data_IF_725944918798
#
_entry.id   IF_725944918798
#
_cell.length_a   1.000
_cell.length_b   1.000
_cell.length_c   1.000
_cell.angle_alpha   90.00
_cell.angle_beta   90.00
_cell.angle_gamma   90.00
#
_symmetry.space_group_name_H-M   'P 1'
#
loop_
_entity.id
_entity.type
_entity.pdbx_description
1 polymer ?
#
# COMPACT_ATOMS: atom_id res chain seq x y z
N UNK A 1 14.09 -17.47 -58.99
CA UNK A 1 12.65 -16.21 -59.38
C UNK A 1 11.56 -15.53 -58.37
N UNK A 2 11.65 -14.72 -58.05
CA UNK A 2 11.83 -12.93 -58.09
C UNK A 2 12.12 -13.11 -56.43
N UNK A 3 13.54 -12.12 -56.31
CA UNK A 3 13.66 -11.25 -55.52
C UNK A 3 12.83 -9.83 -56.23
N UNK A 4 12.63 -9.15 -55.01
CA UNK A 4 12.43 -7.81 -55.52
C UNK A 4 12.53 -6.89 -54.62
N UNK A 5 13.45 -5.56 -54.74
CA UNK A 5 14.05 -4.86 -54.11
C UNK A 5 13.28 -3.47 -53.58
N UNK A 6 13.24 -2.68 -52.66
CA UNK A 6 13.25 -1.50 -52.62
C UNK A 6 12.35 -0.34 -53.25
N UNK A 7 12.39 0.96 -52.63
CA UNK A 7 13.51 1.73 -51.90
C UNK A 7 13.15 2.61 -50.65
N UNK A 8 14.31 2.67 -49.99
CA UNK A 8 14.36 3.72 -49.06
C UNK A 8 13.86 4.97 -49.50
N UNK A 9 12.93 5.95 -48.66
CA UNK A 9 12.95 7.51 -48.52
C UNK A 9 13.58 7.90 -47.68
N UNK A 10 14.52 8.87 -48.06
CA UNK A 10 14.90 9.91 -47.15
C UNK A 10 14.20 11.35 -47.74
N UNK A 11 13.78 11.90 -46.21
CA UNK A 11 13.59 13.59 -46.45
C UNK A 11 14.33 13.40 -45.10
N UNK A 12 14.79 14.87 -45.69
CA UNK A 12 16.02 15.95 -44.91
C UNK A 12 14.65 16.64 -43.57
N UNK A 13 15.23 17.16 -42.83
CA UNK A 13 14.90 18.10 -41.32
C UNK A 13 14.04 19.29 -41.29
N UNK A 14 13.37 19.53 -40.23
CA UNK A 14 13.29 20.88 -39.94
C UNK A 14 12.81 20.74 -38.50
N UNK A 15 13.25 21.14 -37.21
CA UNK A 15 13.40 21.18 -35.89
C UNK A 15 12.24 21.52 -35.38
N UNK A 16 11.45 20.35 -34.64
CA UNK A 16 10.73 20.99 -33.11
C UNK A 16 10.86 19.69 -32.78
N UNK A 17 11.10 19.86 -31.48
CA UNK A 17 11.52 19.34 -30.08
C UNK A 17 9.77 18.65 -29.77
N UNK A 18 9.48 17.36 -30.47
CA UNK A 18 8.57 16.79 -29.89
C UNK A 18 8.92 16.23 -28.96
N UNK A 19 8.47 16.38 -27.66
CA UNK A 19 8.63 15.47 -26.48
C UNK A 19 7.52 14.45 -26.59
N UNK A 20 8.79 13.42 -26.97
CA UNK A 20 8.51 11.58 -27.26
C UNK A 20 7.49 11.74 -26.07
N UNK A 21 6.04 11.33 -25.92
CA UNK A 21 5.52 10.63 -25.22
C UNK A 21 5.99 9.32 -24.83
N UNK A 22 6.26 8.71 -23.99
CA UNK A 22 6.86 7.36 -24.05
C UNK A 22 5.61 6.25 -23.87
N UNK A 23 5.71 6.10 -24.95
CA UNK A 23 4.42 5.01 -25.00
C UNK A 23 4.79 3.45 -25.06
N UNK A 24 5.91 3.33 -24.43
CA UNK A 24 6.78 2.16 -24.09
C UNK A 24 5.92 1.14 -23.24
N UNK A 25 5.61 0.45 -23.41
CA UNK A 25 4.98 -0.57 -22.67
C UNK A 25 6.13 -0.69 -21.21
N UNK A 26 5.40 -0.79 -19.73
CA UNK A 26 6.11 -1.08 -18.98
C UNK A 26 7.17 -2.42 -18.89
N UNK A 27 8.53 -2.40 -18.87
CA UNK A 27 9.32 -3.44 -18.66
C UNK A 27 9.45 -4.16 -17.16
N UNK A 28 8.24 -4.44 -16.58
CA UNK A 28 8.41 -5.27 -15.06
C UNK A 28 9.02 -6.01 -14.89
N UNK A 29 9.86 -7.03 -15.49
CA UNK A 29 11.42 -7.79 -15.43
C UNK A 29 12.40 -7.32 -14.54
N UNK A 30 12.87 -5.75 -15.03
CA UNK A 30 14.06 -4.99 -14.74
C UNK A 30 14.00 -4.95 -13.12
N UNK A 31 12.25 -4.68 -12.59
CA UNK A 31 12.53 -4.30 -10.80
C UNK A 31 12.43 -5.43 -10.05
N UNK A 32 11.83 -7.01 -10.96
CA UNK A 32 12.12 -7.86 -10.00
C UNK A 32 13.81 -8.46 -9.30
N UNK A 33 13.57 -8.64 -8.29
CA UNK A 33 14.61 -9.35 -7.64
C UNK A 33 14.77 -10.86 -8.30
N UNK A 34 16.28 -11.17 -8.20
CA UNK A 34 16.49 -12.83 -8.29
C UNK A 34 15.44 -13.89 -7.67
N UNK A 35 15.43 -13.25 -6.59
CA UNK A 35 14.18 -14.26 -5.30
C UNK A 35 12.45 -14.32 -5.98
N UNK A 36 12.41 -12.93 -6.13
CA UNK A 36 10.79 -12.75 -6.93
C UNK A 36 11.20 -13.19 -8.44
N UNK A 37 11.72 -13.21 -8.73
CA UNK A 37 11.58 -13.57 -10.50
C UNK A 37 12.37 -15.39 -10.42
N UNK A 38 12.91 -15.75 -9.71
CA UNK A 38 12.86 -17.47 -9.25
C UNK A 38 11.49 -18.22 -8.63
N UNK A 39 10.48 -17.32 -7.87
CA UNK A 39 9.20 -17.68 -7.59
C UNK A 39 8.33 -18.57 -8.99
N UNK A 40 8.07 -19.70 -8.54
CA UNK A 40 7.06 -20.32 -9.27
C UNK A 40 5.66 -20.67 -8.25
N UNK A 41 4.70 -20.73 -9.20
CA UNK A 41 3.46 -21.31 -8.56
C UNK A 41 3.63 -22.75 -7.58
N UNK A 42 3.08 -22.86 -6.78
CA UNK A 42 2.99 -24.38 -6.47
C UNK A 42 2.45 -25.28 -7.29
N UNK A 43 2.80 -26.57 -7.78
CA UNK A 43 2.07 -27.98 -8.54
C UNK A 43 0.73 -28.39 -7.85
N UNK A 44 1.23 -28.18 -6.56
CA UNK A 44 -0.11 -28.92 -6.26
C UNK A 44 -1.37 -28.17 -6.26
N UNK A 45 -0.64 -26.44 -5.81
CA UNK A 45 -1.79 -25.67 -5.59
C UNK A 45 -2.15 -25.14 -7.19
N UNK A 46 -1.49 -25.82 -8.58
CA UNK A 46 -1.98 -25.61 -9.39
C UNK A 46 -3.29 -26.88 -10.06
N UNK A 47 -2.56 -27.99 -9.20
CA UNK A 47 -3.77 -28.99 -9.32
C UNK A 47 -5.00 -28.79 -8.43
N UNK A 48 -4.93 -28.17 -7.00
CA UNK A 48 -5.95 -28.04 -6.32
C UNK A 48 -7.89 -26.88 -6.99
N UNK A 49 -6.90 -25.86 -7.98
CA UNK A 49 -7.58 -25.81 -9.03
C UNK A 49 -8.96 -25.78 -9.75
N UNK A 50 -8.49 -27.33 -9.98
CA UNK A 50 -9.44 -28.30 -10.63
C UNK A 50 -10.26 -29.13 -10.06
N UNK A 51 -10.38 -28.80 -8.54
CA UNK A 51 -11.39 -29.07 -7.79
C UNK A 51 -11.99 -28.82 -7.30
N UNK A 52 -11.86 -27.03 -7.31
CA UNK A 52 -12.85 -26.20 -6.89
C UNK A 52 -13.75 -25.65 -8.18
N UNK A 53 -14.27 -26.02 -8.64
CA UNK A 53 -15.53 -24.94 -9.70
C UNK A 53 -16.47 -25.38 -9.85
N UNK A 54 -17.66 -25.19 -9.08
CA UNK A 54 -19.14 -25.66 -9.49
C UNK A 54 -19.60 -24.13 -10.19
N UNK A 55 -18.34 -22.87 -9.95
CA UNK A 55 -18.61 -22.21 -10.72
C UNK A 55 -17.55 -21.59 -12.02
N UNK A 56 -17.79 -21.34 -13.25
CA UNK A 56 -17.02 -21.67 -14.11
C UNK A 56 -16.40 -19.83 -14.39
N UNK A 57 -15.04 -19.60 -13.74
CA UNK A 57 -14.86 -18.86 -14.30
C UNK A 57 -13.64 -18.74 -15.55
N UNK A 58 -13.94 -18.21 -16.52
CA UNK A 58 -13.58 -18.31 -18.32
C UNK A 58 -11.97 -17.48 -17.57
N UNK A 59 -10.95 -17.90 -17.89
CA UNK A 59 -9.37 -17.79 -18.18
C UNK A 59 -9.64 -16.92 -19.47
N UNK A 60 -9.38 -16.24 -19.98
CA UNK A 60 -8.91 -15.60 -21.63
C UNK A 60 -7.40 -16.39 -21.72
N UNK A 61 -7.65 -17.05 -23.17
CA UNK A 61 -6.88 -17.57 -24.17
C UNK A 61 -5.30 -16.85 -23.96
N UNK A 62 -4.16 -16.97 -23.35
CA UNK A 62 -3.38 -16.66 -24.07
C UNK A 62 -2.36 -16.10 -23.32
N UNK A 63 -1.34 -17.30 -22.93
CA UNK A 63 0.08 -17.23 -23.46
C UNK A 63 1.04 -17.83 -23.89
N UNK A 64 1.61 -18.18 -24.85
CA UNK A 64 2.59 -19.72 -25.04
C UNK A 64 4.57 -18.51 -24.99
N UNK A 65 4.89 -19.19 -24.63
CA UNK A 65 6.75 -19.10 -24.65
C UNK A 65 7.33 -18.02 -23.11
N UNK A 66 7.24 -18.79 -21.97
CA UNK A 66 8.91 -18.74 -21.71
C UNK A 66 8.79 -19.34 -20.02
N UNK A 67 9.83 -20.08 -19.66
CA UNK A 67 10.42 -20.59 -18.53
C UNK A 67 9.51 -21.97 -18.94
N UNK A 68 9.90 -23.17 -19.41
CA UNK A 68 9.50 -24.83 -18.84
C UNK A 68 10.04 -25.13 -17.87
N UNK A 69 8.99 -25.88 -17.27
CA UNK A 69 8.69 -27.12 -16.69
C UNK A 69 7.61 -27.90 -15.98
N UNK A 70 6.69 -26.97 -16.14
CA UNK A 70 5.36 -27.73 -15.98
C UNK A 70 4.35 -27.10 -17.55
N UNK A 71 3.86 -28.05 -18.38
CA UNK A 71 3.04 -27.45 -19.22
C UNK A 71 2.01 -26.47 -18.68
N UNK A 72 1.86 -25.25 -18.96
CA UNK A 72 0.94 -24.32 -18.67
C UNK A 72 -0.44 -24.95 -19.61
N UNK A 73 -0.28 -25.30 -20.46
CA UNK A 73 -1.47 -25.97 -21.43
C UNK A 73 -2.12 -27.18 -20.66
N UNK A 74 -1.69 -27.84 -19.78
CA UNK A 74 -2.51 -29.11 -18.88
C UNK A 74 -3.78 -28.33 -18.46
N UNK A 75 -3.41 -26.89 -17.66
CA UNK A 75 -4.50 -26.22 -16.98
C UNK A 75 -5.45 -26.32 -17.42
N UNK A 76 -5.89 -25.07 -17.91
CA UNK A 76 -6.88 -24.76 -18.84
C UNK A 76 -7.61 -26.12 -19.64
N UNK A 77 -6.85 -27.12 -19.86
CA UNK A 77 -7.65 -27.99 -20.86
C UNK A 77 -8.27 -29.44 -19.63
N UNK A 78 -7.64 -29.05 -18.01
CA UNK A 78 -8.21 -30.02 -17.10
C UNK A 78 -9.57 -29.29 -16.65
N UNK A 79 -9.40 -28.41 -16.01
CA UNK A 79 -10.10 -27.14 -15.74
C UNK A 79 -11.98 -27.22 -16.28
N UNK A 80 -11.58 -27.12 -17.70
CA UNK A 80 -12.67 -27.32 -18.32
C UNK A 80 -13.28 -28.59 -18.87
N UNK A 81 -12.51 -29.49 -18.48
CA UNK A 81 -12.89 -31.13 -18.13
C UNK A 81 -13.68 -31.78 -17.04
N UNK A 82 -13.28 -31.22 -16.14
CA UNK A 82 -13.42 -31.98 -15.04
C UNK A 82 -15.44 -31.90 -14.55
N UNK A 83 -15.68 -33.15 -14.32
CA UNK A 83 -17.30 -33.24 -14.15
C UNK A 83 -18.01 -32.40 -12.61
N UNK A 84 -18.77 -32.01 -12.38
CA UNK A 84 -19.15 -32.09 -10.84
C UNK A 84 -19.12 -33.30 -9.80
N UNK A 85 -18.94 -34.71 -10.55
CA UNK A 85 -18.70 -35.69 -10.08
C UNK A 85 -17.09 -36.26 -9.84
N UNK A 86 -16.15 -35.12 -9.94
CA UNK A 86 -15.18 -35.72 -9.86
C UNK A 86 -14.58 -35.79 -7.82
N UNK A 87 -14.10 -37.02 -7.81
CA UNK A 87 -13.86 -36.62 -6.27
C UNK A 87 -12.48 -36.61 -6.55
N UNK A 88 -12.10 -35.94 -5.67
CA UNK A 88 -10.50 -35.45 -5.35
C UNK A 88 -10.08 -35.91 -4.15
N UNK A 89 -8.81 -36.75 -4.66
CA UNK A 89 -8.12 -37.37 -3.46
C UNK A 89 -6.57 -36.69 -3.65
N UNK A 90 -6.57 -35.43 -4.16
CA UNK A 90 -5.31 -35.14 -4.50
C UNK A 90 -5.11 -34.22 -3.04
N UNK A 91 -5.67 -33.28 -2.82
CA UNK A 91 -5.48 -31.58 -2.29
C UNK A 91 -5.82 -32.33 -0.08
N UNK A 92 -4.16 -31.97 0.12
CA UNK A 92 -3.96 -32.46 1.44
C UNK A 92 -5.10 -31.34 2.48
N UNK A 93 -6.36 -31.05 2.04
CA UNK A 93 -6.95 -30.22 2.98
C UNK A 93 -8.26 -31.03 4.34
N UNK A 94 -7.80 -30.06 5.32
CA UNK A 94 -8.71 -31.18 6.52
C UNK A 94 -10.08 -31.13 6.15
N UNK A 95 -10.62 -32.50 6.64
CA UNK A 95 -12.56 -32.78 6.16
C UNK A 95 -13.31 -31.59 7.32
N UNK A 96 -14.05 -30.71 6.66
CA UNK A 96 -14.67 -29.45 7.09
C UNK A 96 -15.67 -30.16 8.12
N UNK A 97 -15.73 -31.33 8.04
CA UNK A 97 -16.68 -31.55 9.56
C UNK A 97 -16.07 -32.11 10.31
N UNK A 98 -14.67 -31.83 10.92
CA UNK A 98 -13.93 -31.91 11.97
C UNK A 98 -14.10 -31.11 12.18
N UNK A 99 -14.60 -29.45 11.57
CA UNK A 99 -13.83 -28.34 12.38
C UNK A 99 -15.20 -28.03 13.93
N UNK A 100 -14.60 -27.99 14.68
CA UNK A 100 -15.05 -27.49 15.91
C UNK A 100 -15.91 -26.29 16.06
N UNK A 101 -16.63 -25.50 14.66
CA UNK A 101 -17.40 -24.47 15.07
C UNK A 101 -18.18 -24.86 14.04
N UNK A 102 -19.58 -24.84 14.55
CA UNK A 102 -20.56 -25.34 13.64
C UNK A 102 -21.23 -23.89 13.30
N UNK A 103 -21.22 -22.35 13.98
CA UNK A 103 -22.05 -21.22 13.13
C UNK A 103 -21.54 -20.59 13.85
N UNK A 104 -21.71 -19.00 13.48
CA UNK A 104 -21.13 -17.52 14.21
C UNK A 104 -22.37 -16.46 14.08
N UNK A 105 -22.45 -15.68 14.68
CA UNK A 105 -23.52 -14.25 14.66
C UNK A 105 -22.48 -13.39 15.34
N UNK A 106 -22.49 -12.27 14.41
CA UNK A 106 -21.59 -11.09 14.81
C UNK A 106 -22.64 -9.91 14.58
N UNK A 107 -23.05 -9.17 15.68
CA UNK A 107 -23.71 -7.75 15.67
C UNK A 107 -22.64 -6.66 14.97
N UNK A 108 -23.54 -6.18 14.28
CA UNK A 108 -22.72 -4.88 14.06
C UNK A 108 -23.53 -3.67 14.53
N UNK A 109 -22.80 -2.41 14.53
CA UNK A 109 -23.03 -1.33 15.65
C UNK A 109 -24.10 -0.62 14.92
N UNK A 110 -24.77 -0.77 13.89
CA UNK A 110 -26.08 -0.45 13.02
C UNK A 110 -27.33 -1.12 13.63
N UNK A 111 -26.90 -2.56 14.14
CA UNK A 111 -27.78 -3.51 14.83
C UNK A 111 -28.15 -3.85 13.70
N UNK A 112 -27.70 -3.97 12.49
CA UNK A 112 -27.33 -5.39 11.73
C UNK A 112 -26.79 -6.68 12.03
N UNK A 113 -27.04 -7.84 11.59
CA UNK A 113 -26.22 -9.48 12.08
C UNK A 113 -25.15 -9.72 10.61
N UNK A 114 -23.96 -10.42 11.18
CA UNK A 114 -23.40 -11.24 10.16
C UNK A 114 -23.35 -12.29 10.52
N UNK A 115 -24.08 -13.32 9.56
CA UNK A 115 -24.60 -14.43 9.83
C UNK A 115 -23.64 -15.04 9.53
N UNK A 116 -22.89 -16.49 9.84
CA UNK A 116 -21.67 -17.48 9.37
C UNK A 116 -23.03 -19.29 9.66
N UNK A 117 -23.34 -19.34 9.10
CA UNK A 117 -24.10 -20.73 8.60
C UNK A 117 -22.71 -22.06 8.72
N UNK A 118 -23.56 -23.21 8.84
CA UNK A 118 -22.57 -24.51 9.01
C UNK A 118 -21.90 -24.15 7.78
N UNK A 119 -22.76 -24.16 6.58
CA UNK A 119 -21.99 -24.36 5.26
C UNK A 119 -20.66 -22.82 5.21
N UNK A 120 -21.27 -21.58 5.16
CA UNK A 120 -20.55 -20.83 5.62
C UNK A 120 -19.19 -20.88 6.55
N UNK A 121 -19.40 -21.69 7.42
CA UNK A 121 -18.55 -21.64 8.64
C UNK A 121 -17.10 -22.73 8.03
N UNK A 122 -17.91 -23.76 7.38
CA UNK A 122 -16.81 -24.70 6.68
C UNK A 122 -16.03 -24.08 5.51
N UNK A 123 -16.53 -23.42 5.18
CA UNK A 123 -15.81 -22.07 3.92
C UNK A 123 -14.89 -21.37 4.31
N UNK A 124 -15.45 -20.33 5.74
CA UNK A 124 -14.51 -19.97 6.61
C UNK A 124 -13.68 -20.03 6.64
N UNK A 125 -13.40 -21.39 7.57
CA UNK A 125 -12.03 -21.90 8.14
C UNK A 125 -11.50 -23.14 6.97
N UNK A 126 -11.59 -22.77 5.73
CA UNK A 126 -10.64 -24.10 5.06
C UNK A 126 -9.68 -23.18 4.75
N UNK A 127 -8.93 -23.36 3.80
CA UNK A 127 -7.91 -23.24 3.15
C UNK A 127 -9.06 -22.22 1.54
N UNK A 128 -7.83 -21.27 1.44
CA UNK A 128 -8.51 -20.25 0.14
C UNK A 128 -7.84 -19.58 -0.42
N UNK A 129 -7.99 -19.27 -1.55
CA UNK A 129 -6.30 -18.68 -3.02
C UNK A 129 -6.02 -17.49 -2.42
N UNK A 130 -4.99 -17.44 -2.29
CA UNK A 130 -4.08 -16.72 -1.32
C UNK A 130 -4.26 -15.36 -2.16
N UNK A 131 -4.69 -15.07 -3.70
CA UNK A 131 -5.24 -13.50 -3.99
C UNK A 131 -6.29 -12.88 -2.63
N UNK A 132 -7.25 -13.89 -2.29
CA UNK A 132 -8.45 -13.57 -1.90
C UNK A 132 -9.73 -13.92 -2.27
N UNK A 133 -10.87 -13.96 -1.75
CA UNK A 133 -11.72 -14.59 -2.14
C UNK A 133 -12.70 -13.80 -2.76
N UNK A 134 -13.22 -14.42 -4.20
CA UNK A 134 -13.67 -13.59 -5.16
C UNK A 134 -14.68 -12.78 -5.00
N UNK A 135 -15.68 -12.57 -3.96
CA UNK A 135 -16.69 -11.63 -3.82
C UNK A 135 -15.96 -10.30 -3.45
N UNK A 136 -14.97 -10.40 -2.13
CA UNK A 136 -14.24 -9.65 -1.61
C UNK A 136 -13.60 -8.93 -2.53
N UNK A 137 -12.55 -9.37 -3.69
CA UNK A 137 -12.26 -8.72 -4.70
C UNK A 137 -12.68 -7.73 -5.63
N UNK A 138 -13.83 -8.61 -5.74
CA UNK A 138 -14.79 -7.80 -6.65
C UNK A 138 -15.68 -6.61 -6.12
N UNK A 139 -15.75 -6.68 -5.26
CA UNK A 139 -16.13 -5.47 -4.39
C UNK A 139 -15.21 -4.23 -4.64
N UNK A 140 -14.43 -4.38 -4.06
CA UNK A 140 -12.84 -3.78 -3.72
C UNK A 140 -12.36 -3.11 -5.19
N UNK A 141 -12.38 -3.94 -6.10
CA UNK A 141 -12.09 -3.34 -7.40
C UNK A 141 -12.95 -2.67 -8.21
N UNK A 142 -14.30 -2.55 -7.69
CA UNK A 142 -15.62 -1.93 -8.05
C UNK A 142 -15.12 -0.35 -7.40
N UNK A 143 -15.16 -0.47 -5.55
CA UNK A 143 -14.44 0.73 -5.29
C UNK A 143 -13.19 1.12 -5.11
N UNK A 144 -12.34 0.71 -6.19
CA UNK A 144 -10.72 1.34 -6.41
C UNK A 144 -11.42 1.98 -7.90
N UNK A 145 -11.96 1.27 -8.74
CA UNK A 145 -12.57 2.01 -10.01
C UNK A 145 -13.40 3.45 -9.42
N UNK A 146 -14.39 3.44 -8.84
CA UNK A 146 -15.30 4.41 -8.47
C UNK A 146 -14.48 5.71 -7.85
N UNK A 147 -13.16 5.39 -7.23
CA UNK A 147 -12.78 6.37 -6.34
C UNK A 147 -12.05 6.82 -6.77
N UNK A 148 -11.04 6.14 -7.82
CA UNK A 148 -9.94 6.09 -7.91
C UNK A 148 -9.61 7.02 -9.69
N UNK A 149 -10.93 6.12 -10.45
CA UNK A 149 -11.23 6.18 -11.64
C UNK A 149 -9.59 5.72 -13.01
N UNK A 150 -8.57 4.70 -12.34
CA UNK A 150 -7.19 4.63 -12.79
C UNK A 150 -7.25 4.31 -14.49
N UNK A 151 -6.79 4.97 -15.50
CA UNK A 151 -6.12 4.61 -16.58
C UNK A 151 -6.13 3.14 -16.99
N UNK A 152 -5.48 2.83 -16.09
CA UNK A 152 -4.82 1.37 -16.14
C UNK A 152 -6.05 -0.13 -16.10
N UNK A 153 -7.18 0.70 -15.12
CA UNK A 153 -8.16 -0.33 -15.17
C UNK A 153 -9.03 -0.87 -16.86
N UNK A 154 -8.71 -0.69 -17.90
CA UNK A 154 -8.88 -0.88 -18.53
C UNK A 154 -7.73 -1.76 -19.60
N UNK A 155 -6.80 -1.88 -19.12
CA UNK A 155 -5.37 -1.68 -19.88
C UNK A 155 -5.55 -3.43 -19.91
N UNK A 156 -4.70 -4.35 -20.98
CA UNK A 156 -4.81 -5.40 -21.24
C UNK A 156 -3.61 -5.97 -20.29
N UNK A 157 -3.35 -7.25 -19.51
CA UNK A 157 -2.48 -7.79 -18.40
C UNK A 157 -0.92 -7.21 -19.09
N UNK A 158 -0.42 -7.41 -19.90
CA UNK A 158 0.64 -7.45 -20.51
C UNK A 158 1.28 -5.77 -20.53
N UNK A 159 -0.26 -4.51 -20.66
CA UNK A 159 0.52 -3.36 -20.58
C UNK A 159 -0.22 -3.23 -19.20
N UNK A 160 -0.11 -3.93 -18.01
CA UNK A 160 -0.35 -3.03 -16.61
C UNK A 160 -1.85 -2.94 -16.08
N UNK A 161 -2.82 -3.81 -16.97
CA UNK A 161 -4.19 -3.70 -16.38
C UNK A 161 -4.07 -3.70 -14.80
N UNK A 162 -5.02 -2.77 -14.18
CA UNK A 162 -4.47 -2.92 -12.70
C UNK A 162 -5.50 -4.33 -11.98
N UNK A 163 -4.81 -4.95 -10.97
CA UNK A 163 -5.22 -6.19 -10.51
C UNK A 163 -4.99 -5.77 -9.10
N UNK A 164 -5.82 -6.13 -8.15
CA UNK A 164 -6.13 -6.51 -6.50
C UNK A 164 -5.32 -7.96 -5.78
N UNK A 165 -4.76 -7.90 -5.14
CA UNK A 165 -4.76 -9.02 -4.01
C UNK A 165 -5.22 -9.08 -2.60
N UNK A 166 -5.79 -9.33 -1.81
CA UNK A 166 -5.93 -9.58 -0.44
C UNK A 166 -4.63 -9.41 0.19
N UNK A 167 -4.40 -9.05 1.89
CA UNK A 167 -3.48 -8.74 2.61
C UNK A 167 -3.73 -8.72 4.01
N UNK A 168 -2.59 -9.36 4.96
CA UNK A 168 -3.17 -8.98 6.36
C UNK A 168 -2.80 -7.66 6.80
N UNK A 169 -3.20 -7.03 5.83
CA UNK A 169 -2.94 -5.22 6.31
C UNK A 169 -2.00 -4.70 5.40
N UNK A 170 -1.81 -3.50 5.29
CA UNK A 170 -0.63 -3.09 4.62
C UNK A 170 0.62 -3.01 4.84
N UNK A 171 1.17 -3.63 5.82
CA UNK A 171 2.43 -3.63 6.39
C UNK A 171 2.75 -5.23 5.98
N UNK A 172 1.89 -6.18 5.84
CA UNK A 172 2.13 -6.96 5.10
C UNK A 172 2.45 -7.12 3.50
N UNK A 173 1.28 -6.84 3.32
CA UNK A 173 1.64 -6.60 1.46
C UNK A 173 3.26 -5.45 1.36
N UNK A 174 3.73 -4.39 1.61
CA UNK A 174 4.70 -4.01 1.83
C UNK A 174 5.43 -4.59 1.77
N UNK A 175 5.80 -5.18 2.93
CA UNK A 175 7.03 -6.54 2.62
C UNK A 175 6.93 -7.76 1.62
N UNK A 176 5.90 -8.05 1.48
CA UNK A 176 6.02 -8.62 0.22
C UNK A 176 5.97 -7.77 -1.10
N UNK A 177 6.21 -6.64 -1.00
CA UNK A 177 6.28 -5.55 -2.25
C UNK A 177 7.83 -5.44 -2.10
N UNK A 178 8.32 -5.36 -1.32
CA UNK A 178 9.96 -4.82 -0.90
C UNK A 178 11.17 -6.14 -1.47
N UNK A 179 10.35 -7.42 -0.74
CA UNK A 179 11.18 -8.52 -1.49
C UNK A 179 11.00 -8.73 -2.47
N UNK A 180 10.22 -8.13 -3.59
CA UNK A 180 9.97 -8.90 -4.49
C UNK A 180 10.59 -7.73 -5.43
N UNK A 181 11.21 -6.40 -4.97
CA UNK A 181 11.48 -5.18 -5.89
C UNK A 181 12.92 -5.02 -5.34
N UNK A 182 13.57 -5.25 -4.10
CA UNK A 182 14.52 -4.67 -3.68
C UNK A 182 15.90 -5.50 -3.14
N UNK A 183 17.09 -5.33 -4.12
CA UNK A 183 18.02 -6.56 -3.51
C UNK A 183 18.96 -5.62 -2.74
N UNK A 184 19.69 -6.43 -2.04
CA UNK A 184 20.96 -5.95 -0.95
C UNK A 184 21.71 -5.07 -1.86
N UNK A 185 22.22 -3.61 -1.51
CA UNK A 185 22.54 -2.70 -1.94
C UNK A 185 21.95 -2.01 -2.92
N UNK A 186 20.63 -2.15 -3.19
CA UNK A 186 19.69 -1.14 -4.70
C UNK A 186 19.33 0.13 -3.48
N UNK A 187 19.19 1.42 -3.92
CA UNK A 187 18.81 2.34 -3.75
C UNK A 187 17.41 2.45 -3.80
N UNK A 188 16.81 3.04 -2.56
CA UNK A 188 15.17 3.37 -2.36
C UNK A 188 14.95 4.75 -2.12
N UNK A 189 14.39 5.39 -2.62
CA UNK A 189 14.09 6.49 -2.47
C UNK A 189 12.86 7.02 -1.11
N UNK A 190 12.60 7.19 -0.17
CA UNK A 190 11.78 7.56 0.68
C UNK A 190 11.52 9.13 1.43
N UNK A 191 10.63 9.99 2.10
CA UNK A 191 10.44 10.83 2.67
C UNK A 191 10.67 10.61 3.84
N UNK A 192 11.78 11.40 4.90
CA UNK A 192 11.98 10.98 5.93
C UNK A 192 12.05 12.12 6.67
N UNK A 193 11.25 12.16 7.98
CA UNK A 193 10.88 11.02 8.69
C UNK A 193 9.61 10.07 8.17
N UNK A 194 9.52 9.02 8.33
CA UNK A 194 9.02 8.13 7.68
C UNK A 194 8.17 6.92 9.03
N UNK A 195 7.14 6.02 8.57
CA UNK A 195 7.03 4.75 9.31
C UNK A 195 7.86 3.72 9.66
N UNK A 196 7.69 3.78 10.70
CA UNK A 196 9.23 3.19 11.47
C UNK A 196 8.91 1.12 10.66
N UNK A 197 7.90 1.03 10.63
CA UNK A 197 7.40 -0.29 10.10
C UNK A 197 8.34 -0.68 8.78
N UNK A 198 7.95 0.89 7.46
CA UNK A 198 8.49 0.42 6.74
C UNK A 198 10.09 0.77 6.65
N UNK A 199 10.87 1.14 7.54
CA UNK A 199 12.06 1.23 7.89
C UNK A 199 12.53 -0.35 8.70
N UNK A 200 11.78 -1.03 9.43
CA UNK A 200 11.93 -1.93 10.15
C UNK A 200 11.99 -3.15 9.01
N UNK A 201 10.81 -3.08 7.81
CA UNK A 201 11.02 -3.81 6.51
C UNK A 201 11.93 -3.67 5.56
N UNK A 202 12.52 -2.52 5.22
CA UNK A 202 13.58 -2.57 4.38
C UNK A 202 15.23 -2.23 4.93
N UNK A 203 15.25 -1.68 5.83
CA UNK A 203 16.85 -2.01 6.66
C UNK A 203 17.52 -3.33 6.44
N UNK A 204 16.84 -4.47 7.24
CA UNK A 204 16.78 -5.65 6.94
C UNK A 204 17.51 -6.29 5.51
N UNK A 205 17.03 -6.37 4.40
CA UNK A 205 17.14 -6.27 3.15
C UNK A 205 18.20 -5.68 2.76
N UNK A 206 19.23 -4.85 3.14
CA UNK A 206 20.69 -4.06 2.94
C UNK A 206 20.55 -3.54 1.37
N UNK A 207 19.20 -2.62 1.74
CA UNK A 207 18.86 -0.90 0.62
C UNK A 207 19.81 0.01 1.24
N UNK A 208 19.70 0.26 0.32
CA UNK A 208 20.35 2.27 0.46
C UNK A 208 19.24 2.95 0.89
N UNK A 209 18.74 3.42 1.69
CA UNK A 209 17.29 4.16 2.07
C UNK A 209 18.43 6.32 1.83
N UNK A 210 17.82 6.44 0.50
CA UNK A 210 18.33 8.00 0.18
C UNK A 210 16.89 9.02 1.06
N UNK A 211 16.78 10.05 1.80
CA UNK A 211 15.82 10.46 1.75
C UNK A 211 15.48 11.73 0.86
N UNK A 212 14.46 11.63 0.54
CA UNK A 212 13.91 13.12 0.03
C UNK A 212 13.15 14.14 0.52
N UNK A 213 13.80 15.18 0.72
CA UNK A 213 13.60 16.37 1.52
C UNK A 213 11.67 15.98 1.29
N UNK A 214 10.93 16.62 2.37
CA UNK A 214 9.74 16.60 2.44
C UNK A 214 9.12 17.72 3.38
N UNK A 215 7.87 18.93 3.32
CA UNK A 215 7.53 19.43 4.60
C UNK A 215 6.48 19.28 4.53
N UNK A 216 5.33 20.25 5.04
CA UNK A 216 3.32 19.99 5.11
C UNK A 216 2.77 19.60 3.96
N UNK A 217 3.08 19.79 3.20
CA UNK A 217 2.74 18.89 1.41
C UNK A 217 3.59 17.74 1.27
N UNK A 218 4.27 17.17 1.51
CA UNK A 218 5.52 15.81 1.77
C UNK A 218 5.88 15.88 1.03
N UNK A 219 6.49 15.03 -0.34
CA UNK A 219 8.08 15.60 -1.08
C UNK A 219 7.91 16.76 -1.75
N UNK A 220 9.02 17.24 -1.83
CA UNK A 220 9.30 18.51 -2.02
C UNK A 220 9.80 17.89 -3.69
N UNK A 221 9.32 17.96 -4.96
CA UNK A 221 9.37 17.28 -6.35
C UNK A 221 10.92 18.14 -6.69
N UNK A 222 11.08 19.42 -6.44
CA UNK A 222 12.24 19.77 -6.67
C UNK A 222 13.99 19.18 -6.02
N UNK A 223 13.84 19.02 -4.40
CA UNK A 223 14.37 17.94 -3.85
C UNK A 223 14.68 17.14 -4.52
N UNK A 224 13.47 16.20 -4.90
CA UNK A 224 13.43 14.64 -5.85
C UNK A 224 14.25 14.98 -6.86
N UNK A 225 14.31 16.10 -7.83
CA UNK A 225 14.75 16.21 -8.83
C UNK A 225 16.42 16.37 -8.45
N UNK A 226 16.89 16.99 -7.77
CA UNK A 226 17.83 17.13 -7.23
C UNK A 226 18.58 16.11 -6.78
N UNK A 227 17.64 14.79 -5.84
CA UNK A 227 18.27 13.85 -5.71
C UNK A 227 18.99 12.50 -6.66
N UNK A 228 17.58 12.89 -7.44
CA UNK A 228 17.86 12.20 -9.19
C UNK A 228 19.08 12.57 -10.07
N UNK A 229 19.16 14.27 -10.31
CA UNK A 229 20.21 14.91 -10.76
C UNK A 229 21.55 13.86 -11.20
N UNK A 230 21.92 12.90 -9.91
CA UNK A 230 23.45 12.01 -9.86
C UNK A 230 22.83 10.76 -11.04
N UNK A 231 21.65 10.38 -11.49
CA UNK A 231 22.09 9.50 -12.58
C UNK A 231 21.49 10.06 -14.01
N UNK A 232 21.91 9.53 -15.33
CA UNK A 232 21.50 10.31 -16.29
C UNK A 232 20.42 9.38 -16.50
N UNK A 233 19.13 9.79 -16.61
CA UNK A 233 17.64 9.10 -17.31
C UNK A 233 18.32 8.71 -18.12
N UNK A 234 18.74 9.01 -19.43
CA UNK A 234 19.18 7.82 -20.09
C UNK A 234 19.80 6.32 -19.98
N UNK A 235 20.48 6.34 -19.19
CA UNK A 235 21.43 5.45 -18.46
C UNK A 235 20.52 4.57 -17.53
N UNK A 236 19.77 4.98 -16.84
CA UNK A 236 18.92 4.32 -15.84
C UNK A 236 18.48 2.42 -16.18
N UNK A 237 18.63 2.21 -17.50
CA UNK A 237 18.35 0.71 -18.18
C UNK A 237 20.19 -0.13 -17.88
N UNK A 238 21.41 0.88 -18.08
CA UNK A 238 22.23 0.16 -18.57
C UNK A 238 22.60 -0.68 -16.97
N UNK A 239 23.33 -2.07 -18.04
CA UNK A 239 23.97 -2.96 -17.30
C UNK A 239 24.77 -2.52 -15.56
N UNK A 240 24.42 -2.43 -14.23
CA UNK A 240 25.06 -1.81 -12.91
C UNK A 240 24.70 -0.55 -13.09
N UNK A 241 23.68 0.10 -13.78
CA UNK A 241 23.16 1.49 -13.14
C UNK A 241 22.66 1.02 -11.03
N UNK A 242 22.80 2.08 -10.69
CA UNK A 242 22.50 2.46 -9.43
C UNK A 242 21.43 3.50 -9.99
N UNK A 243 20.80 3.60 -10.25
CA UNK A 243 19.31 4.70 -10.52
C UNK A 243 19.01 4.00 -9.61
N UNK A 244 17.79 4.99 -8.28
CA UNK A 244 16.95 3.99 -7.57
C UNK A 244 15.71 3.77 -8.31
N UNK A 245 14.97 2.49 -8.19
CA UNK A 245 13.97 1.98 -8.72
C UNK A 245 12.67 2.03 -8.47
N UNK A 246 12.85 2.75 -6.91
CA UNK A 246 11.26 2.76 -6.45
C UNK A 246 11.36 3.91 -5.49
N UNK A 247 10.47 4.54 -6.06
CA UNK A 247 9.85 5.24 -4.70
C UNK A 247 9.02 5.21 -3.50
N UNK A 248 9.18 4.81 -2.47
CA UNK A 248 8.68 4.92 -1.31
C UNK A 248 7.54 6.13 -0.73
N UNK A 249 6.26 6.15 -0.53
CA UNK A 249 5.92 7.53 0.39
C UNK A 249 4.66 7.14 0.49
N UNK A 250 4.06 7.94 1.65
CA UNK A 250 2.78 8.34 2.61
C UNK A 250 1.94 8.71 2.19
N UNK A 251 1.16 9.56 1.15
CA UNK A 251 1.04 10.91 -0.01
C UNK A 251 -0.25 11.34 1.13
N UNK A 252 -0.77 11.05 2.04
CA UNK A 252 -1.89 11.42 2.75
C UNK A 252 -1.91 11.17 4.52
N UNK A 253 -2.06 12.02 5.16
CA UNK A 253 -1.80 12.23 6.74
C UNK A 253 -0.60 11.06 6.63
N UNK A 254 0.42 11.48 6.28
CA UNK A 254 1.91 10.78 6.43
C UNK A 254 2.22 10.32 7.86
N UNK A 255 3.03 9.02 8.01
CA UNK A 255 3.37 9.16 9.44
C UNK A 255 4.80 9.54 9.68
N UNK A 256 5.35 9.99 10.58
CA UNK A 256 4.93 10.71 11.61
C UNK A 256 4.10 12.27 11.22
N UNK A 257 4.57 12.44 10.03
CA UNK A 257 4.08 14.30 10.23
C UNK A 257 2.87 14.93 9.73
N UNK A 258 1.83 13.93 9.73
CA UNK A 258 0.57 14.37 9.28
C UNK A 258 0.58 14.96 7.79
N UNK A 259 1.77 14.69 6.87
CA UNK A 259 1.91 15.79 6.18
C UNK A 259 1.07 15.04 4.88
N UNK A 260 0.29 15.59 4.05
CA UNK A 260 -0.47 15.78 2.74
C UNK A 260 0.31 16.10 1.68
N UNK A 261 0.36 15.47 0.28
CA UNK A 261 0.20 16.19 -1.14
C UNK A 261 -0.30 16.21 -1.54
N UNK A 262 0.09 17.95 -2.54
CA UNK A 262 -1.02 18.07 -2.96
C UNK A 262 -1.00 17.43 -4.51
N UNK A 263 -2.04 17.88 -4.96
CA UNK A 263 -2.55 17.19 -6.76
C UNK A 263 -0.98 17.43 -7.61
N UNK A 264 -1.10 18.89 -7.27
CA UNK A 264 0.40 19.54 -8.07
C UNK A 264 1.51 18.86 -7.89
N UNK A 265 2.05 18.84 -6.77
CA UNK A 265 3.12 17.47 -6.30
C UNK A 265 3.04 16.40 -6.59
N UNK A 266 1.78 15.78 -6.37
CA UNK A 266 1.82 14.26 -7.24
C UNK A 266 2.06 14.17 -8.34
N UNK A 267 1.54 15.09 -9.42
CA UNK A 267 1.65 14.58 -10.68
C UNK A 267 3.06 15.52 -11.12
N UNK A 268 4.20 16.24 -10.38
CA UNK A 268 5.00 16.57 -10.12
C UNK A 268 6.40 15.32 -10.32
N UNK A 269 6.01 14.52 -9.05
CA UNK A 269 6.47 13.51 -8.47
C UNK A 269 6.60 12.04 -10.01
N UNK A 270 4.95 11.99 -10.22
CA UNK A 270 4.77 11.26 -10.99
C UNK A 270 5.83 11.26 -12.45
N UNK A 271 5.48 12.52 -13.01
CA UNK A 271 6.63 13.28 -14.14
C UNK A 271 7.87 12.91 -14.26
N UNK A 272 8.43 12.78 -12.46
CA UNK A 272 10.14 12.37 -12.45
C UNK A 272 10.33 10.92 -12.78
N UNK A 273 9.31 10.14 -11.95
CA UNK A 273 9.22 8.80 -11.45
C UNK A 273 9.11 7.99 -13.40
N UNK A 274 8.35 9.09 -14.38
CA UNK A 274 8.53 8.59 -15.75
C UNK A 274 9.71 8.78 -16.16
N UNK A 275 10.71 10.48 -15.88
CA UNK A 275 11.58 10.44 -16.74
C UNK A 275 12.89 9.63 -16.10
N UNK A 276 12.80 8.77 -14.99
CA UNK A 276 13.82 7.64 -13.63
C UNK A 276 13.26 6.44 -14.49
N UNK A 277 12.49 6.13 -15.11
CA UNK A 277 12.01 5.00 -15.17
C UNK A 277 11.46 4.68 -13.70
N UNK A 278 10.95 4.66 -12.61
CA UNK A 278 10.86 3.81 -11.08
C UNK A 278 9.33 3.72 -11.03
N UNK A 279 9.07 2.53 -10.32
CA UNK A 279 8.03 2.29 -9.57
C UNK A 279 7.70 3.61 -8.45
N UNK A 280 6.39 3.75 -7.58
CA UNK A 280 6.05 4.49 -6.87
C UNK A 280 5.37 3.40 -6.07
N UNK A 281 5.39 3.22 -4.59
CA UNK A 281 4.76 2.49 -3.83
C UNK A 281 3.79 3.45 -3.22
N UNK A 282 2.80 3.56 -3.29
CA UNK A 282 1.94 4.14 -2.45
C UNK A 282 1.46 3.63 -1.36
N UNK A 283 2.06 3.90 -0.13
CA UNK A 283 1.25 3.62 1.27
C UNK A 283 0.55 4.20 1.65
N UNK A 284 -0.83 4.11 1.67
CA UNK A 284 -2.19 5.26 1.94
C UNK A 284 -3.47 4.42 2.79
N UNK A 285 -2.71 3.85 4.02
CA UNK A 285 -4.17 3.48 5.15
C UNK A 285 -4.61 4.76 5.28
N UNK A 286 -4.28 5.92 5.24
CA UNK A 286 -5.13 6.86 6.14
C UNK A 286 -5.82 7.62 4.62
N UNK A 287 -5.80 7.09 3.79
CA UNK A 287 -6.34 7.90 2.60
C UNK A 287 -8.04 8.37 2.92
N UNK A 288 -8.53 7.46 3.48
CA UNK A 288 -10.46 7.91 3.87
C UNK A 288 -10.42 8.85 4.72
N UNK A 289 -9.10 9.52 5.48
CA UNK A 289 -8.56 10.26 6.86
C UNK A 289 -8.71 11.78 6.18
N UNK A 290 -9.23 12.11 5.33
CA UNK A 290 -8.76 13.36 4.28
C UNK A 290 -9.98 14.12 4.46
N UNK A 291 -10.07 15.05 5.99
CA UNK A 291 -10.84 15.75 6.31
C UNK A 291 -12.05 16.65 5.29
N UNK A 292 -11.24 17.30 4.38
CA UNK A 292 -11.98 17.75 3.19
C UNK A 292 -12.39 16.60 2.28
N UNK A 293 -13.64 17.51 1.74
CA UNK A 293 -13.82 17.05 0.31
C UNK A 293 -14.20 17.98 -0.85
N UNK A 294 -13.76 17.82 -2.12
CA UNK A 294 -13.08 16.23 -2.69
C UNK A 294 -11.98 15.60 -2.03
N UNK A 295 -11.75 14.45 -1.90
CA UNK A 295 -10.49 13.92 -1.28
C UNK A 295 -9.78 13.90 -2.70
N UNK A 296 -8.17 14.62 -2.49
CA UNK A 296 -7.14 14.64 -3.24
C UNK A 296 -7.25 13.84 -4.24
N UNK A 297 -6.60 13.34 -5.70
CA UNK A 297 -6.21 12.62 -6.40
C UNK A 297 -4.97 11.47 -5.75
N UNK A 298 -5.15 10.36 -5.78
CA UNK A 298 -3.89 9.48 -5.65
C UNK A 298 -3.27 9.41 -7.03
N UNK A 299 -1.48 8.48 -6.77
CA UNK A 299 -1.37 8.24 -7.62
C UNK A 299 -1.41 7.00 -8.58
N UNK A 300 -2.71 6.31 -7.87
CA UNK A 300 -3.52 5.29 -8.80
C UNK A 300 -4.05 6.36 -10.28
N UNK A 301 -4.35 7.32 -9.23
CA UNK A 301 -5.99 8.16 -10.43
C UNK A 301 -4.98 8.45 -11.69
N UNK A 302 -3.67 8.60 -11.75
CA UNK A 302 -2.99 9.31 -12.83
C UNK A 302 -1.71 8.36 -13.16
N UNK A 303 -2.10 7.27 -12.72
CA UNK A 303 -1.04 5.88 -13.55
C UNK A 303 -1.56 5.54 -14.53
N UNK A 304 -0.68 6.22 -15.89
CA UNK A 304 -1.05 6.15 -17.11
C UNK A 304 0.08 5.16 -18.00
N UNK A 305 0.83 4.55 -16.73
CA UNK A 305 2.22 3.71 -17.18
C UNK A 305 1.96 2.16 -17.06
N UNK A 306 1.22 2.28 -15.76
CA UNK A 306 1.14 1.02 -15.03
C UNK A 306 2.49 1.10 -13.83
N UNK A 307 2.94 2.09 -13.20
CA UNK A 307 3.97 2.67 -12.38
C UNK A 307 4.08 2.44 -10.34
N UNK A 308 2.38 2.90 -10.65
CA UNK A 308 1.94 2.48 -9.15
C UNK A 308 1.48 0.65 -8.44
N UNK A 309 2.18 0.94 -7.22
CA UNK A 309 1.70 -0.46 -6.53
C UNK A 309 1.61 0.56 -5.19
N UNK A 310 -0.10 0.61 -4.55
CA UNK A 310 -0.73 0.77 -4.00
C UNK A 310 -0.97 0.11 -3.08
N UNK A 311 -0.68 0.12 -1.80
CA UNK A 311 -1.06 -0.42 -0.64
C UNK A 311 -2.13 0.47 0.46
N UNK A 312 -3.36 -0.69 0.77
CA UNK A 312 -4.27 -0.23 1.20
C UNK A 312 -4.92 -1.03 2.81
N UNK A 313 -5.35 -0.11 4.01
CA UNK A 313 -5.92 -1.63 5.26
C UNK A 313 -6.97 -0.82 5.25
N UNK A 314 -8.12 -1.54 5.76
CA UNK A 314 -8.95 -1.07 6.52
C UNK A 314 -8.67 -1.14 8.20
N UNK A 315 -7.66 -1.50 7.97
CA UNK A 315 -6.89 -0.62 10.10
C UNK A 315 -7.58 0.82 10.71
N UNK A 316 -7.96 1.67 9.87
CA UNK A 316 -7.52 2.90 10.22
C UNK A 316 -9.17 2.98 10.13
N UNK A 317 -9.78 2.45 9.55
CA UNK A 317 -11.83 2.40 8.71
C UNK A 317 -12.41 1.83 9.22
N UNK A 318 -12.08 0.60 9.67
CA UNK A 318 -13.09 -0.46 9.90
C UNK A 318 -11.80 -1.04 11.80
N UNK A 319 -11.24 -1.75 11.36
CA UNK A 319 -10.64 -2.53 12.92
C UNK A 319 -8.94 -3.17 12.43
N UNK A 320 -8.33 -2.47 12.95
CA UNK A 320 -6.51 -3.11 12.87
C UNK A 320 -6.79 -4.67 13.43
N UNK A 321 -7.47 -5.05 14.18
CA UNK A 321 -7.47 -6.42 14.89
C UNK A 321 -7.85 -7.59 13.50
N UNK A 322 -8.65 -6.59 12.75
CA UNK A 322 -8.86 -7.75 11.59
C UNK A 322 -8.25 -8.64 10.86
N UNK A 323 -7.06 -7.03 10.91
CA UNK A 323 -5.83 -7.86 10.07
C UNK A 323 -6.24 -7.94 8.41
N UNK A 324 -6.43 -7.06 7.65
CA UNK A 324 -7.33 -6.81 6.44
C UNK A 324 -6.57 -5.97 5.82
N UNK A 325 -6.45 -5.95 4.45
CA UNK A 325 -5.80 -4.89 3.10
C UNK A 325 -5.99 -5.53 2.36
N UNK A 326 -4.99 -4.80 1.21
CA UNK A 326 -5.05 -4.79 -0.32
C UNK A 326 -4.09 -4.31 -0.74
N UNK A 327 -3.42 -4.68 -1.73
CA UNK A 327 -2.26 -4.31 -3.01
C UNK A 327 -3.11 -3.95 -4.35
N UNK A 328 -3.08 -3.08 -4.50
CA UNK A 328 -3.60 -2.54 -5.87
C UNK A 328 -2.26 -1.95 -6.84
N UNK A 329 -2.06 -2.83 -8.12
CA UNK A 329 -1.29 -2.18 -9.35
C UNK A 329 -1.29 -3.11 -10.15
N UNK A 330 -0.21 -3.13 -11.48
CA UNK A 330 -0.20 -3.83 -12.45
C UNK A 330 -0.25 -5.70 -12.22
N UNK A 331 -0.93 -5.88 -13.03
CA UNK A 331 -1.43 -7.20 -12.79
C UNK A 331 0.23 -7.94 -12.73
N UNK A 332 1.35 -7.71 -13.36
CA UNK A 332 1.92 -8.55 -13.66
C UNK A 332 2.76 -8.96 -12.37
N UNK A 333 3.09 -7.55 -11.87
CA UNK A 333 3.55 -7.38 -10.32
C UNK A 333 2.27 -8.16 -9.29
N UNK A 334 1.26 -7.45 -9.20
CA UNK A 334 0.72 -8.44 -8.25
C UNK A 334 0.31 -9.77 -8.44
N UNK A 335 1.09 -10.41 -9.40
CA UNK A 335 0.71 -11.98 -9.27
C UNK A 335 2.39 -12.35 -8.73
N UNK A 336 3.18 -11.23 -8.54
CA UNK A 336 4.45 -11.80 -7.82
C UNK A 336 4.09 -11.67 -6.30
N UNK A 337 3.25 -10.64 -5.98
CA UNK A 337 2.90 -10.42 -4.51
C UNK A 337 2.10 -11.77 -4.20
N UNK A 338 1.35 -12.63 -4.66
CA UNK A 338 0.09 -13.37 -4.72
C UNK A 338 1.69 -14.69 -4.42
N UNK A 339 2.29 -14.70 -5.20
CA UNK A 339 3.59 -15.90 -5.33
C UNK A 339 4.36 -15.75 -3.73
N UNK A 340 4.56 -14.65 -3.37
CA UNK A 340 5.34 -14.30 -2.37
C UNK A 340 4.41 -14.93 -1.06
N UNK A 341 3.08 -14.73 -1.36
CA UNK A 341 2.36 -14.74 0.11
C UNK A 341 1.71 -15.93 0.20
N UNK A 342 2.02 -17.20 -1.08
CA UNK A 342 1.63 -17.94 -1.09
C UNK A 342 2.89 -19.02 -0.42
N UNK A 343 4.08 -18.02 -0.37
CA UNK A 343 5.37 -18.92 0.78
C UNK A 343 5.57 -18.32 1.89
N UNK A 344 4.81 -17.79 2.07
CA UNK A 344 4.52 -16.75 3.49
C UNK A 344 2.99 -17.36 4.25
N UNK A 345 2.31 -16.48 3.96
CA UNK A 345 1.33 -16.27 5.05
C UNK A 345 0.09 -17.06 4.65
N UNK A 346 0.21 -17.72 3.29
CA UNK A 346 -0.93 -18.55 2.50
C UNK A 346 -1.85 -17.67 1.90
N UNK A 347 -2.88 -17.21 2.63
CA UNK A 347 -4.17 -16.24 2.98
C UNK A 347 -3.93 -15.13 3.75
N UNK A 348 -4.82 -14.56 3.50
CA UNK A 348 -5.53 -13.70 4.87
C UNK A 348 -6.66 -14.84 5.07
N UNK A 349 -6.48 -14.63 6.93
CA UNK A 349 -8.02 -15.47 7.07
C UNK A 349 -9.29 -15.24 6.43
N UNK A 350 -10.01 -16.51 6.21
CA UNK A 350 -10.69 -16.32 5.08
C UNK A 350 -12.37 -16.27 5.78
N UNK A 351 -12.33 -16.67 7.04
CA UNK A 351 -13.36 -15.85 8.17
C UNK A 351 -13.18 -14.40 8.26
N UNK A 352 -11.92 -13.97 8.08
CA UNK A 352 -12.10 -11.90 8.62
C UNK A 352 -12.71 -11.69 6.80
N UNK A 353 -12.19 -12.63 5.90
CA UNK A 353 -12.35 -12.23 4.64
C UNK A 353 -13.87 -11.83 4.24
N UNK A 354 -14.48 -12.96 4.90
CA UNK A 354 -15.83 -13.30 4.67
C UNK A 354 -16.83 -12.36 5.44
N UNK A 355 -16.42 -12.13 6.43
CA UNK A 355 -17.17 -11.45 7.31
C UNK A 355 -17.18 -9.51 7.16
N UNK A 356 -16.01 -8.87 6.77
CA UNK A 356 -15.65 -8.12 6.20
C UNK A 356 -16.33 -7.83 4.44
N UNK A 357 -16.53 -8.55 3.78
CA UNK A 357 -17.35 -9.31 3.09
C UNK A 357 -18.46 -8.98 2.55
N UNK A 358 -19.07 -9.95 3.61
CA UNK A 358 -20.81 -9.67 4.37
C UNK A 358 -20.95 -8.35 4.44
N UNK A 359 -19.89 -7.74 5.33
CA UNK A 359 -20.71 -6.72 5.59
C UNK A 359 -20.25 -5.50 4.72
N UNK A 360 -19.27 -5.44 3.66
CA UNK A 360 -19.13 -4.13 2.79
C UNK A 360 -20.17 -4.55 1.99
N UNK A 361 -20.74 -5.61 1.27
CA UNK A 361 -22.10 -6.04 0.42
C UNK A 361 -23.13 -5.30 1.18
N UNK A 362 -23.42 -5.71 2.24
CA UNK A 362 -24.75 -5.45 3.56
C UNK A 362 -24.82 -3.78 3.32
N UNK A 363 -23.81 -3.04 3.10
CA UNK A 363 -23.67 -1.35 3.47
C UNK A 363 -23.82 -1.02 1.66
N UNK A 364 -23.13 -1.79 0.25
CA UNK A 364 -23.02 -1.08 -0.86
C UNK A 364 -22.01 -0.14 -0.81
N UNK A 365 -21.01 0.19 -1.71
CA UNK A 365 -20.59 1.37 -1.15
C UNK A 365 -21.01 2.83 -1.02
N UNK A 366 -22.27 2.96 -0.81
CA UNK A 366 -22.75 3.88 -0.34
C UNK A 366 -22.89 3.75 0.98
N UNK A 367 -23.22 2.71 1.74
CA UNK A 367 -22.88 2.90 3.14
C UNK A 367 -22.03 2.78 3.58
N UNK A 368 -20.84 2.16 2.97
CA UNK A 368 -19.33 2.23 3.14
C UNK A 368 -18.81 3.57 3.19
N UNK A 369 -19.18 4.66 2.24
CA UNK A 369 -18.65 5.71 2.00
C UNK A 369 -19.50 6.63 3.30
N UNK A 370 -20.64 6.17 3.72
CA UNK A 370 -21.27 6.42 4.85
C UNK A 370 -20.97 7.01 6.08
N UNK A 371 -20.20 5.29 7.03
CA UNK A 371 -19.59 4.66 7.58
C UNK A 371 -18.03 5.96 7.56
N UNK A 372 -17.49 6.06 6.10
CA UNK A 372 -16.22 6.33 6.33
C UNK A 372 -16.10 8.02 6.89
N UNK A 373 -17.74 8.53 5.96
CA UNK A 373 -17.80 10.05 6.89
C UNK A 373 -18.45 10.38 7.93
N UNK A 374 -18.72 9.65 8.64
CA UNK A 374 -18.63 9.59 10.27
C UNK A 374 -17.45 9.05 10.87
N UNK A 375 -16.57 8.27 10.33
CA UNK A 375 -15.07 8.44 10.72
C UNK A 375 -14.51 9.61 10.51
N UNK A 376 -14.43 9.93 9.59
CA UNK A 376 -14.11 11.31 8.83
C UNK A 376 -14.36 12.32 10.13
N UNK A 377 -15.63 12.42 10.60
CA UNK A 377 -15.91 13.46 11.20
C UNK A 377 -15.64 13.33 13.02
N UNK A 378 -15.20 12.38 13.19
CA UNK A 378 -14.77 11.51 14.74
C UNK A 378 -13.03 12.60 14.31
N UNK A 379 -12.59 11.90 13.62
CA UNK A 379 -11.02 12.53 13.25
C UNK A 379 -10.68 13.75 13.39
N UNK A 380 -11.85 14.41 12.72
CA UNK A 380 -11.52 16.08 12.64
C UNK A 380 -12.32 16.41 13.86
N UNK A 381 -13.03 16.00 14.57
CA UNK A 381 -13.33 16.87 16.11
C UNK A 381 -12.03 16.35 17.03
N UNK A 382 -11.34 15.46 16.84
CA UNK A 382 -10.45 14.82 17.71
C UNK A 382 -9.10 16.11 17.08
N UNK A 383 -8.67 16.01 15.56
CA UNK A 383 -7.58 16.98 15.19
C UNK A 383 -7.89 18.23 15.66
N UNK A 384 -9.16 18.99 15.69
CA UNK A 384 -9.60 20.14 16.14
C UNK A 384 -9.30 20.34 17.80
N UNK A 385 -9.61 19.26 18.55
CA UNK A 385 -9.21 19.59 20.08
C UNK A 385 -7.73 19.39 20.13
N UNK A 386 -6.96 19.16 19.42
CA UNK A 386 -5.64 18.94 19.83
C UNK A 386 -4.85 19.87 18.94
N UNK A 387 -5.69 20.40 17.91
CA UNK A 387 -4.70 21.83 17.50
C UNK A 387 -4.91 22.85 18.34
N UNK A 388 -6.28 22.98 19.06
CA UNK A 388 -7.03 24.01 20.21
C UNK A 388 -5.75 23.83 21.35
N UNK A 389 -5.96 22.59 21.89
CA UNK A 389 -4.72 22.43 22.95
C UNK A 389 -3.70 22.55 22.66
N UNK A 390 -3.04 22.64 21.16
CA UNK A 390 -1.45 23.00 21.23
C UNK A 390 -1.40 24.20 21.04
N UNK A 391 -2.10 25.42 20.75
CA UNK A 391 -2.21 26.77 20.40
C UNK A 391 -2.21 27.02 21.65
N UNK A 392 -2.90 26.66 22.52
CA UNK A 392 -3.17 27.06 24.37
C UNK A 392 -2.03 26.92 24.96
N UNK A 393 -1.39 25.55 25.11
CA UNK A 393 -0.58 25.34 25.68
C UNK A 393 1.03 25.19 25.03
N UNK A 394 1.31 25.45 23.95
CA UNK A 394 2.50 24.78 23.37
C UNK A 394 3.23 26.06 22.20
N UNK A 395 2.09 26.61 22.17
CA UNK A 395 2.83 28.11 20.98
C UNK A 395 3.97 28.65 21.01
N UNK A 396 4.10 29.06 22.38
CA UNK A 396 5.26 29.59 22.95
C UNK A 396 6.67 28.57 22.71
N UNK A 397 6.83 27.69 23.20
CA UNK A 397 7.69 26.64 22.97
C UNK A 397 7.70 25.68 22.15
N UNK A 398 7.00 25.19 20.59
CA UNK A 398 6.73 24.31 20.12
C UNK A 398 6.34 24.79 18.72
N UNK A 399 6.41 24.45 17.46
CA UNK A 399 5.99 24.66 16.20
C UNK A 399 5.21 23.40 15.39
N UNK A 400 4.23 23.62 15.13
CA UNK A 400 3.88 22.54 14.41
C UNK A 400 2.68 22.52 12.58
N UNK A 401 2.31 21.90 12.02
CA UNK A 401 1.58 22.41 11.17
C UNK A 401 0.03 21.84 11.39
N UNK A 402 -0.88 22.43 10.85
CA UNK A 402 -1.98 22.13 11.08
C UNK A 402 -2.78 20.51 10.13
N UNK A 403 -2.89 19.53 10.38
CA UNK A 403 -2.87 17.75 9.38
C UNK A 403 -4.31 17.92 9.06
N UNK A 404 -4.09 18.09 7.42
CA UNK A 404 -5.41 17.81 6.78
C UNK A 404 -5.81 16.66 6.88
N UNK A 405 -5.16 15.56 7.47
CA UNK A 405 -5.73 14.01 6.62
C UNK A 405 -4.59 13.11 8.12
N UNK A 406 -5.45 11.63 7.83
CA UNK A 406 -4.87 11.55 9.00
C UNK A 406 -5.34 11.33 10.58
N UNK A 407 -3.81 10.96 11.33
CA UNK A 407 -4.47 11.02 12.52
C UNK A 407 -3.37 11.77 13.39
N UNK A 408 -2.30 12.42 13.20
CA UNK A 408 -1.35 12.32 13.76
C UNK A 408 -0.48 13.76 14.05
N UNK A 409 -0.22 14.32 14.91
CA UNK A 409 0.46 16.00 15.29
C UNK A 409 2.40 16.06 15.29
N UNK A 410 2.79 16.43 14.24
CA UNK A 410 3.95 16.15 14.47
C UNK A 410 4.65 17.82 14.59
N UNK A 411 5.23 18.00 16.02
CA UNK A 411 5.39 18.82 16.58
C UNK A 411 6.98 19.20 17.24
N UNK A 412 7.72 20.23 16.16
CA UNK A 412 8.77 20.64 16.80
C UNK A 412 9.13 20.91 18.17
N UNK A 413 10.24 20.54 19.05
CA UNK A 413 10.33 21.65 20.11
C UNK A 413 11.09 22.42 19.65
N UNK A 414 10.93 23.73 20.44
CA UNK A 414 12.14 24.88 20.50
C UNK A 414 12.75 24.73 21.26
N UNK A 415 14.47 25.10 21.21
CA UNK A 415 15.86 25.23 22.08
C UNK A 415 15.75 23.42 22.51
N UNK A 416 15.22 22.53 22.22
CA UNK A 416 15.30 20.94 22.34
C UNK A 416 16.00 20.79 21.08
N UNK A 417 17.36 19.79 21.01
CA UNK A 417 17.70 19.44 19.83
C UNK A 417 17.30 17.84 19.32
N UNK A 418 17.64 17.10 21.13
CA UNK A 418 16.98 16.27 20.75
C UNK A 418 15.92 15.71 22.12
N UNK A 419 14.10 15.25 21.50
CA UNK A 419 13.40 15.06 22.30
C UNK A 419 13.33 13.73 22.90
N UNK A 420 14.90 12.43 22.52
CA UNK A 420 14.58 10.83 22.90
C UNK A 420 14.48 10.93 24.69
N UNK A 421 15.82 11.98 25.32
CA UNK A 421 15.86 12.01 26.60
C UNK A 421 14.83 12.71 27.31
N UNK A 422 14.35 13.46 26.75
CA UNK A 422 13.33 14.47 27.58
C UNK A 422 12.02 13.61 27.23
N UNK A 423 11.60 12.99 26.18
CA UNK A 423 10.23 11.83 26.57
C UNK A 423 10.96 10.58 26.82
N UNK A 424 11.64 9.47 26.77
CA UNK A 424 11.98 8.32 27.58
C UNK A 424 12.57 8.64 28.85
N UNK A 425 12.89 9.38 29.33
CA UNK A 425 13.21 9.77 30.99
C UNK A 425 12.34 10.67 31.67
N UNK A 426 11.44 11.61 31.57
CA UNK A 426 11.01 12.49 31.73
C UNK A 426 9.18 12.63 31.69
N UNK A 427 8.78 12.48 30.29
CA UNK A 427 7.45 12.32 30.11
C UNK A 427 7.13 11.44 31.27
N UNK A 428 7.35 10.54 31.49
CA UNK A 428 6.44 9.14 32.43
C UNK A 428 6.34 9.89 33.77
N UNK A 429 7.27 10.50 34.64
CA UNK A 429 6.80 10.96 35.03
C UNK A 429 5.99 11.92 35.59
N UNK A 430 6.04 12.67 34.04
CA UNK A 430 4.56 13.98 34.17
C UNK A 430 3.46 13.06 33.60
N UNK A 431 3.57 11.66 33.28
CA UNK A 431 2.41 11.00 33.13
C UNK A 431 1.92 11.24 31.79
N UNK A 432 2.80 11.91 30.71
CA UNK A 432 2.33 11.97 29.23
C UNK A 432 3.07 11.08 28.66
N UNK A 433 2.76 10.73 28.13
CA UNK A 433 3.19 9.68 26.39
C UNK A 433 3.16 10.31 25.41
N UNK A 434 4.51 10.60 24.32
CA UNK A 434 4.61 11.14 23.18
C UNK A 434 5.56 9.96 22.39
N UNK A 435 5.60 10.14 21.41
CA UNK A 435 7.13 9.10 20.41
C UNK A 435 8.14 10.28 20.04
N UNK A 436 9.12 9.63 20.60
CA UNK A 436 10.35 11.11 20.06
C UNK A 436 10.29 10.93 18.88
N UNK A 437 11.00 11.72 18.19
CA UNK A 437 11.17 11.54 16.31
C UNK A 437 11.95 11.18 16.15
N UNK A 438 13.26 11.04 16.48
CA UNK A 438 14.36 9.95 16.38
C UNK A 438 13.86 8.82 16.09
N UNK A 439 12.72 7.89 16.14
CA UNK A 439 12.17 6.64 15.96
C UNK A 439 12.09 6.64 14.53
N UNK A 440 11.61 7.89 14.20
CA UNK A 440 10.87 7.63 12.77
C UNK A 440 11.93 8.63 11.55
N UNK A 441 13.44 8.27 11.34
CA UNK A 441 14.46 8.82 11.07
C UNK A 441 15.20 7.74 10.47
N UNK A 442 15.64 7.90 9.33
CA UNK A 442 16.47 6.51 8.69
C UNK A 442 17.20 5.86 9.57
N UNK A 443 18.42 7.15 10.06
CA UNK A 443 19.03 6.73 11.40
C UNK A 443 18.58 7.30 12.89
N UNK A 444 18.02 6.37 13.73
CA UNK A 444 17.67 6.91 14.97
C UNK A 444 18.81 7.02 16.12
N UNK A 445 19.76 7.06 15.77
CA UNK A 445 20.66 7.53 16.37
C UNK A 445 20.79 9.58 16.72
N UNK A 446 20.24 10.20 14.90
CA UNK A 446 20.55 11.17 14.56
C UNK A 446 19.57 12.33 15.95
N UNK A 447 20.18 13.35 16.70
CA UNK A 447 19.08 13.85 17.59
C UNK A 447 17.93 14.62 16.76
N UNK A 448 16.96 14.31 17.46
CA UNK A 448 15.85 14.95 16.48
C UNK A 448 14.78 15.96 17.66
N UNK A 449 14.12 17.36 17.17
CA UNK A 449 14.12 18.08 18.14
C UNK A 449 12.11 17.87 18.00
N UNK A 450 11.80 16.74 17.57
CA UNK A 450 10.06 16.70 17.00
C UNK A 450 9.77 15.60 18.11
N UNK A 451 8.21 15.78 18.24
CA UNK A 451 7.49 14.50 18.62
C UNK A 451 6.41 14.11 17.71
N UNK A 452 6.26 13.03 18.08
CA UNK A 452 5.05 12.81 17.57
C UNK A 452 3.42 12.22 18.31
N UNK A 453 2.86 13.18 18.19
CA UNK A 453 1.32 13.08 19.35
C UNK A 453 0.33 12.44 18.05
N UNK A 454 -0.76 11.54 18.84
CA UNK A 454 -1.69 11.12 17.93
C UNK A 454 -2.85 11.40 18.54
N UNK A 455 -4.13 11.86 17.42
CA UNK A 455 -4.85 11.88 18.46
C UNK A 455 -6.51 10.89 18.39
N UNK A 456 -6.41 9.63 18.26
CA UNK A 456 -7.03 8.56 18.02
C UNK A 456 -7.29 7.65 18.65
N UNK A 457 -7.06 7.76 20.05
CA UNK A 457 -7.86 6.89 21.20
C UNK A 457 -7.79 7.98 22.23
N UNK A 458 -7.36 9.01 22.75
CA UNK A 458 -7.31 9.60 24.21
C UNK A 458 -8.76 10.80 23.56
N UNK A 459 -9.92 11.02 24.87
CA UNK A 459 -10.96 12.17 24.77
C UNK A 459 -9.67 13.65 24.55
N UNK A 460 -11.16 14.53 23.74
CA UNK A 460 -10.12 15.78 23.92
C UNK A 460 -9.79 16.58 25.42
N UNK A 461 -10.74 16.36 26.74
CA UNK A 461 -10.13 16.75 27.77
C UNK A 461 -8.90 16.14 28.15
N UNK A 462 -8.66 14.54 27.86
CA UNK A 462 -7.06 14.46 28.01
C UNK A 462 -5.84 14.45 27.16
N UNK A 463 -6.40 14.89 25.66
CA UNK A 463 -5.69 15.77 24.91
C UNK A 463 -4.95 17.03 25.23
N UNK A 464 -6.07 17.88 26.22
CA UNK A 464 -5.51 19.21 26.81
C UNK A 464 -4.75 19.12 27.97
N UNK A 465 -5.09 17.88 28.96
CA UNK A 465 -4.46 17.35 29.91
C UNK A 465 -2.26 17.04 29.46
N UNK A 466 -2.62 16.37 28.62
CA UNK A 466 -1.04 15.52 28.00
C UNK A 466 -0.47 16.70 27.51
N UNK A 467 -1.27 17.75 26.98
CA UNK A 467 -0.51 18.96 26.20
C UNK A 467 -0.09 20.24 27.27
N UNK A 468 -0.73 20.47 28.36
CA UNK A 468 -0.49 20.81 29.32
C UNK A 468 0.86 20.37 29.97
N UNK A 469 1.02 19.20 30.51
CA UNK A 469 1.95 18.45 31.15
C UNK A 469 3.12 18.66 30.23
N UNK A 470 2.95 18.51 28.67
CA UNK A 470 3.77 18.44 27.98
C UNK A 470 5.01 19.47 27.91
N UNK A 471 4.13 21.13 28.24
CA UNK A 471 4.10 22.16 28.14
C UNK A 471 5.16 22.54 29.35
N UNK A 472 4.44 22.08 30.91
CA UNK A 472 5.60 22.06 31.92
C UNK A 472 6.87 21.08 31.80
N UNK A 473 6.57 19.79 31.07
CA UNK A 473 8.19 19.55 30.67
C UNK A 473 9.16 20.19 29.63
N UNK A 474 8.41 21.03 29.07
CA UNK A 474 9.24 21.43 27.77
C UNK A 474 10.02 22.77 28.72
N UNK A 475 9.22 23.76 29.52
CA UNK A 475 9.82 24.46 30.39
C UNK A 475 10.58 24.41 31.09
N UNK A 476 10.86 23.12 32.12
CA UNK A 476 11.75 22.72 32.64
C UNK A 476 12.92 22.65 32.45
N UNK A 477 12.90 21.66 31.03
CA UNK A 477 13.83 21.66 30.29
C UNK A 477 14.78 22.84 29.54
N UNK A 478 13.89 24.14 29.33
CA UNK A 478 14.32 24.66 28.63
C UNK A 478 15.02 25.63 29.77
#
# INVERSE_FOLDING_TARGET
MKRVYCPLVEKTGIGGRQTTLHTGIMNYARFLTAVSAARKPSPIRILNMFTRNSDRVFLPKFELALIFSVPTCTKLKLQQRSPPSLISLAGGAPNPNTFPFLSASIEVRNGETVTFSEAAMKRALQYSASNGIPELLTWMKSLQKKLHNPPTANYSPENGQMEMCVTTGSQEGLCKVFEMLVNPGDNVLLDAPTYSGTLAALQPLGCNLINVPSDQHGIIPAALKEVLSRWDPLEVHRPGSTAPKILYTIPNGGNPTGASMTAQRKKEVYELAQQYDMLIIEDDPYYFLQFNKPWAPTFLSMDTDGRIIRTDSFSKILSSGLRIGFVTGPKLLVDRVVLHIQASTMHTSTFTQLMVSQLLHSWGQEGFLQHIDRVIEFYRTQRDAMISSADKWLKDVAEWHTPTAGMFLWIKIKGIADTQQLIMERALEKEVLLVPGGVFMINSSDPCPYVRAAFSLSTPEQIDEAFRRLSALIKEAL
#
